data_IF_654985000900
#
_entry.id   IF_654985000900
#
_cell.length_a   1.000
_cell.length_b   1.000
_cell.length_c   1.000
_cell.angle_alpha   90.00
_cell.angle_beta   90.00
_cell.angle_gamma   90.00
#
_symmetry.space_group_name_H-M   'P 1'
#
loop_
_entity.id
_entity.type
_entity.pdbx_description
1 polymer ?
#
# COMPACT_ATOMS: atom_id res chain seq x y z
N UNK A 1 11.19 -12.11 8.69
CA UNK A 1 10.41 -12.80 9.19
C UNK A 1 9.03 -12.93 8.59
N UNK A 2 8.75 -14.00 7.87
CA UNK A 2 7.41 -13.66 7.08
C UNK A 2 6.27 -14.04 7.69
N UNK A 3 5.43 -12.95 7.74
CA UNK A 3 3.75 -13.22 8.45
C UNK A 3 2.99 -13.85 7.16
N UNK A 4 2.26 -14.82 8.02
CA UNK A 4 1.20 -15.09 7.26
C UNK A 4 0.26 -14.41 7.44
N UNK A 5 -0.59 -13.99 6.31
CA UNK A 5 -1.93 -13.30 6.38
C UNK A 5 -2.90 -14.78 6.13
N UNK A 6 -3.29 -15.18 7.08
CA UNK A 6 -4.66 -16.56 6.60
C UNK A 6 -5.91 -15.60 7.21
N UNK A 7 -7.04 -15.66 6.03
CA UNK A 7 -8.06 -14.92 6.32
C UNK A 7 -8.50 -14.04 7.70
N UNK A 8 -8.35 -13.12 7.79
CA UNK A 8 -8.42 -11.86 8.32
C UNK A 8 -9.70 -11.68 8.53
N UNK A 9 -10.34 -10.84 9.29
CA UNK A 9 -11.45 -9.99 9.43
C UNK A 9 -11.64 -9.17 8.06
N UNK A 10 -13.28 -8.97 7.09
CA UNK A 10 -13.16 -7.72 6.00
C UNK A 10 -12.20 -6.86 6.19
N UNK A 11 -10.93 -6.75 5.81
CA UNK A 11 -9.92 -5.97 5.87
C UNK A 11 -10.71 -4.64 4.87
N UNK A 12 -11.23 -3.39 5.87
CA UNK A 12 -11.75 -2.27 4.68
C UNK A 12 -10.46 -1.58 5.08
N UNK A 13 -9.88 -0.96 3.46
CA UNK A 13 -8.81 -0.34 3.79
C UNK A 13 -9.45 1.14 3.41
N UNK A 14 -10.58 1.72 3.74
CA UNK A 14 -10.75 3.26 3.65
C UNK A 14 -11.77 3.27 5.20
N UNK A 15 -11.89 2.33 6.11
CA UNK A 15 -12.33 2.69 7.72
C UNK A 15 -10.99 3.68 7.91
N UNK A 16 -9.67 3.37 8.13
CA UNK A 16 -8.68 4.61 8.56
C UNK A 16 -9.39 5.96 8.32
N UNK A 17 -9.26 6.11 6.56
CA UNK A 17 -9.97 7.25 6.13
C UNK A 17 -10.97 7.95 6.46
N UNK A 18 -12.01 7.63 6.52
CA UNK A 18 -13.53 7.66 7.18
C UNK A 18 -13.05 8.12 9.09
N UNK A 19 -12.21 7.67 9.38
CA UNK A 19 -12.13 8.34 10.75
C UNK A 19 -11.30 8.86 11.02
N UNK A 20 -10.68 9.50 9.91
CA UNK A 20 -9.99 10.80 10.02
C UNK A 20 -8.60 10.64 10.11
N UNK A 21 -8.30 9.23 10.57
CA UNK A 21 -6.65 8.83 11.40
C UNK A 21 -5.85 8.61 10.19
N UNK A 22 -5.92 7.87 9.23
CA UNK A 22 -5.19 8.15 8.03
C UNK A 22 -5.43 8.72 7.25
N UNK A 23 -4.82 9.06 5.96
CA UNK A 23 -5.06 9.23 4.72
C UNK A 23 -4.03 8.33 3.53
N UNK A 24 -5.21 8.59 2.31
CA UNK A 24 -4.50 7.97 0.91
C UNK A 24 -3.26 8.97 0.38
N UNK A 25 -1.99 8.40 0.43
CA UNK A 25 -0.90 9.60 -0.47
C UNK A 25 -0.21 8.82 -1.35
N UNK A 26 -1.37 7.98 -2.34
CA UNK A 26 -0.71 7.44 -3.68
C UNK A 26 -0.49 8.55 -4.70
N UNK A 27 -1.40 9.30 -4.83
CA UNK A 27 -1.49 10.63 -5.56
C UNK A 27 -0.41 11.39 -5.48
N UNK A 28 0.35 11.09 -4.09
CA UNK A 28 1.73 12.24 -3.93
C UNK A 28 2.81 11.03 -4.68
N UNK A 29 2.84 10.30 -5.06
CA UNK A 29 3.94 9.89 -5.18
C UNK A 29 4.10 9.67 -7.12
N UNK A 30 5.03 9.55 -7.54
CA UNK A 30 5.43 8.87 -8.98
C UNK A 30 5.28 7.19 -8.84
N UNK A 31 4.51 6.61 -9.19
CA UNK A 31 4.36 5.04 -9.96
C UNK A 31 5.45 4.46 -11.28
N UNK A 32 5.81 3.71 -10.51
CA UNK A 32 6.48 2.49 -11.88
C UNK A 32 6.69 0.92 -12.08
N UNK A 33 6.19 0.56 -13.15
CA UNK A 33 5.95 -0.93 -13.06
C UNK A 33 7.65 -1.67 -13.86
N UNK A 34 7.92 -2.91 -13.40
CA UNK A 34 8.96 -3.65 -13.68
C UNK A 34 8.43 -4.10 -15.38
N UNK A 35 7.21 -4.08 -15.56
CA UNK A 35 6.62 -4.19 -16.79
C UNK A 35 4.83 -4.64 -16.94
N UNK A 36 4.49 -4.14 -17.86
CA UNK A 36 3.23 -4.28 -18.33
C UNK A 36 2.73 -4.84 -19.54
N UNK A 37 1.35 -5.07 -19.64
CA UNK A 37 0.77 -5.78 -20.88
C UNK A 37 0.51 -4.46 -21.41
N UNK A 38 -0.01 -3.92 -22.26
CA UNK A 38 -0.53 -3.01 -23.33
C UNK A 38 -1.96 -3.02 -22.47
N UNK A 39 -2.51 -1.81 -21.94
CA UNK A 39 -3.84 -1.29 -21.25
C UNK A 39 -3.94 -2.00 -20.04
N UNK A 40 -3.07 -2.43 -19.43
CA UNK A 40 -3.04 -3.07 -18.16
C UNK A 40 -1.94 -2.59 -17.38
N UNK A 41 -1.64 -1.42 -17.00
CA UNK A 41 -0.65 -0.82 -16.58
C UNK A 41 -1.03 0.19 -15.43
N UNK A 42 0.04 1.09 -14.61
CA UNK A 42 0.01 1.68 -13.66
C UNK A 42 -1.63 2.42 -13.19
N UNK A 43 -2.49 2.84 -14.12
CA UNK A 43 -3.87 3.25 -14.14
C UNK A 43 -4.62 2.53 -13.49
N UNK A 44 -5.05 1.16 -13.90
CA UNK A 44 -5.59 -0.05 -13.56
C UNK A 44 -5.38 0.23 -11.57
N UNK A 45 -3.90 0.41 -11.33
CA UNK A 45 -3.88 -0.25 -10.37
C UNK A 45 -4.38 0.81 -9.05
N UNK A 46 -4.71 2.25 -9.76
CA UNK A 46 -5.06 3.40 -9.05
C UNK A 46 -6.58 3.89 -9.11
N UNK A 47 -7.29 3.23 -10.22
CA UNK A 47 -8.81 3.75 -10.72
C UNK A 47 -9.79 3.55 -10.29
N UNK A 48 -9.51 3.21 -8.63
CA UNK A 48 -10.95 2.58 -7.56
C UNK A 48 -11.91 1.75 -7.80
N UNK A 49 -11.38 0.75 -9.26
CA UNK A 49 -11.82 -0.01 -9.85
C UNK A 49 -11.60 -1.58 -9.44
N UNK A 50 -12.53 -2.48 -8.84
CA UNK A 50 -12.18 -3.99 -9.01
C UNK A 50 -11.80 -4.61 -9.87
N UNK A 51 -12.33 -4.19 -11.06
CA UNK A 51 -12.66 -5.12 -12.36
C UNK A 51 -11.40 -4.97 -13.07
N UNK A 52 -10.86 -3.70 -13.02
CA UNK A 52 -9.35 -3.50 -13.86
C UNK A 52 -8.20 -4.18 -12.87
N UNK A 53 -7.35 -4.81 -13.38
CA UNK A 53 -6.11 -4.93 -13.16
C UNK A 53 -4.65 -4.70 -13.93
N UNK A 54 -3.38 -4.73 -13.36
CA UNK A 54 -2.21 -4.65 -13.62
C UNK A 54 -2.09 -6.15 -14.01
N UNK A 55 -1.83 -6.19 -15.31
CA UNK A 55 -1.27 -7.60 -15.76
C UNK A 55 0.26 -7.49 -16.23
N UNK A 56 1.48 -7.99 -15.61
CA UNK A 56 2.69 -8.29 -15.81
C UNK A 56 2.85 -8.78 -17.14
N UNK A 57 4.24 -8.68 -17.68
CA UNK A 57 4.37 -9.24 -19.10
C UNK A 57 6.40 -9.18 -18.89
N UNK A 58 7.19 -10.16 -17.74
CA UNK A 58 8.22 -9.86 -17.53
C UNK A 58 8.50 -11.15 -16.98
N UNK A 59 9.90 -11.00 -16.53
CA UNK A 59 10.63 -12.14 -15.48
C UNK A 59 10.29 -11.68 -14.37
N UNK A 60 10.08 -12.76 -13.38
CA UNK A 60 9.80 -11.95 -11.92
C UNK A 60 11.50 -11.79 -11.20
N UNK A 61 11.09 -10.81 -10.29
CA UNK A 61 9.91 -10.48 -9.38
C UNK A 61 9.13 -9.45 -10.14
N UNK A 62 8.12 -9.34 -10.07
CA UNK A 62 7.28 -8.32 -10.64
C UNK A 62 7.20 -7.22 -10.05
N UNK A 63 7.55 -5.72 -10.02
CA UNK A 63 7.93 -4.54 -9.19
C UNK A 63 7.02 -3.48 -9.52
N UNK A 64 6.35 -3.54 -8.31
CA UNK A 64 5.48 -1.94 -8.15
C UNK A 64 6.87 -1.04 -7.33
N UNK A 65 6.84 0.69 -8.22
CA UNK A 65 7.71 1.30 -7.26
C UNK A 65 6.83 2.16 -6.96
N UNK A 66 6.81 2.96 -6.00
CA UNK A 66 6.35 4.26 -5.21
C UNK A 66 7.25 4.86 -4.94
N UNK A 67 7.62 6.10 -5.89
CA UNK A 67 8.64 6.77 -5.34
C UNK A 67 8.09 8.49 -5.15
N UNK A 68 8.11 8.92 -3.69
CA UNK A 68 7.69 10.33 -3.05
C UNK A 68 8.67 11.33 -3.43
N UNK A 69 8.23 12.27 -3.48
CA UNK A 69 8.90 13.80 -3.76
C UNK A 69 10.24 14.00 -2.62
N UNK A 70 9.30 13.77 -1.41
CA UNK A 70 10.10 14.13 0.22
C UNK A 70 9.65 12.96 0.95
N UNK A 71 10.88 13.03 1.91
CA UNK A 71 10.26 11.85 3.02
C UNK A 71 8.95 11.86 3.70
N UNK A 72 8.21 10.33 2.83
CA UNK A 72 7.11 10.29 3.25
C UNK A 72 7.08 9.33 4.91
N UNK A 73 5.61 9.58 5.72
CA UNK A 73 5.31 8.53 6.28
C UNK A 73 4.01 7.57 6.19
N UNK A 74 4.64 6.54 6.45
CA UNK A 74 3.53 5.61 5.67
C UNK A 74 3.61 4.23 6.96
N UNK A 75 2.45 4.17 7.04
CA UNK A 75 1.53 3.51 8.65
C UNK A 75 1.22 2.18 7.33
N UNK A 76 1.14 2.10 6.45
CA UNK A 76 0.37 0.73 5.75
C UNK A 76 0.27 0.87 4.21
N UNK A 77 0.12 -0.11 3.66
CA UNK A 77 0.23 -0.51 1.83
C UNK A 77 -1.20 -1.82 1.84
N UNK A 78 -2.64 -1.61 1.43
CA UNK A 78 -3.15 -2.25 1.48
C UNK A 78 -3.32 -2.35 -0.29
N UNK A 79 -3.16 -3.60 -0.65
CA UNK A 79 -3.31 -4.20 -1.96
C UNK A 79 -4.64 -4.98 -2.11
N UNK A 80 -5.29 -4.85 -3.17
CA UNK A 80 -6.45 -6.02 -4.16
C UNK A 80 -5.74 -7.34 -4.43
N UNK A 81 -5.98 -8.30 -3.70
CA UNK A 81 -5.70 -9.81 -4.61
C UNK A 81 -7.16 -10.48 -4.52
N UNK A 82 -7.66 -11.31 -5.28
CA UNK A 82 -8.45 -12.00 -5.40
C UNK A 82 -8.35 -13.81 -5.92
N UNK A 83 -8.09 -14.64 -5.15
CA UNK A 83 -7.76 -16.12 -6.17
C UNK A 83 -8.91 -16.84 -6.85
N UNK A 84 -10.28 -16.18 -6.64
CA UNK A 84 -11.01 -17.21 -7.10
C UNK A 84 -11.48 -16.42 -9.07
N UNK A 85 -10.79 -14.95 -8.94
CA UNK A 85 -10.63 -14.07 -10.06
C UNK A 85 -9.77 -14.64 -11.13
N UNK A 86 -8.25 -14.49 -10.26
CA UNK A 86 -7.01 -14.30 -11.03
C UNK A 86 -6.39 -15.80 -10.56
N UNK A 87 -7.13 -17.14 -10.28
CA UNK A 87 -6.01 -18.10 -10.03
C UNK A 87 -4.68 -18.14 -9.98
N UNK A 88 -4.18 -18.28 -10.90
CA UNK A 88 -2.68 -18.61 -10.84
C UNK A 88 -1.36 -17.04 -10.89
N UNK A 89 -2.40 -16.04 -11.65
CA UNK A 89 -2.00 -14.70 -11.18
C UNK A 89 -1.96 -14.13 -9.88
N UNK A 90 -2.73 -14.73 -9.15
CA UNK A 90 -2.67 -13.86 -7.59
C UNK A 90 -1.47 -14.67 -7.19
N UNK A 91 -0.74 -13.26 -6.61
CA UNK A 91 0.84 -13.00 -5.73
C UNK A 91 0.37 -13.92 -4.54
N UNK A 92 1.31 -15.03 -4.22
CA UNK A 92 1.30 -15.72 -2.79
C UNK A 92 3.07 -15.51 -1.97
N UNK A 93 3.18 -14.57 -2.37
CA UNK A 93 4.65 -14.10 -2.01
C UNK A 93 4.87 -12.89 -2.23
N UNK A 94 4.46 -11.38 -1.63
CA UNK A 94 5.06 -10.39 -1.77
C UNK A 94 6.27 -9.51 -0.48
N UNK A 95 7.18 -9.56 -1.10
CA UNK A 95 8.23 -8.41 -0.33
C UNK A 95 8.14 -7.21 -0.67
N UNK A 96 7.92 -6.32 0.70
CA UNK A 96 8.08 -4.96 0.47
C UNK A 96 9.10 -4.21 0.97
N UNK A 97 10.01 -3.49 0.30
CA UNK A 97 11.03 -2.93 0.25
C UNK A 97 10.73 -1.48 0.69
N UNK A 98 11.84 -0.50 1.35
CA UNK A 98 11.76 0.97 1.30
C UNK A 98 13.35 1.54 1.36
N UNK A 99 13.34 2.61 1.21
CA UNK A 99 14.82 3.37 1.06
C UNK A 99 14.71 4.16 0.23
N UNK A 100 16.01 5.00 0.50
CA UNK A 100 15.71 6.67 -0.08
C UNK A 100 15.89 6.32 -2.06
N UNK A 101 16.46 5.77 -2.52
CA UNK A 101 16.03 5.01 -4.48
C UNK A 101 16.34 3.76 -4.49
N UNK A 102 16.65 3.57 -5.82
CA UNK A 102 16.50 2.27 -6.23
C UNK A 102 17.73 1.59 -5.83
N UNK A 103 19.10 1.84 -5.49
CA UNK A 103 20.03 1.44 -5.04
C UNK A 103 20.19 1.05 -3.02
N UNK A 104 19.18 1.49 -2.50
CA UNK A 104 19.57 1.65 -1.08
C UNK A 104 18.36 0.88 -0.52
N UNK A 105 17.68 0.05 -1.49
CA UNK A 105 15.88 -0.78 -0.95
C UNK A 105 16.52 -1.63 0.17
N UNK A 106 16.12 -2.29 1.17
CA UNK A 106 15.85 -3.02 2.08
C UNK A 106 14.83 -3.62 2.34
N UNK A 107 14.57 -4.95 2.58
CA UNK A 107 13.36 -5.60 3.01
C UNK A 107 13.09 -5.25 4.09
N UNK A 108 11.51 -4.55 4.35
CA UNK A 108 11.08 -4.35 5.87
C UNK A 108 9.98 -5.34 6.27
N UNK A 109 9.06 -6.16 5.30
CA UNK A 109 7.91 -6.59 5.30
C UNK A 109 8.15 -7.58 4.49
N UNK A 110 7.82 -9.26 4.72
CA UNK A 110 7.50 -10.04 3.81
C UNK A 110 6.21 -11.29 3.73
N UNK A 111 5.39 -10.74 2.77
CA UNK A 111 4.02 -11.30 3.24
C UNK A 111 3.36 -12.79 2.50
N UNK A 112 3.28 -13.59 3.25
CA UNK A 112 2.92 -15.30 2.18
C UNK A 112 1.29 -14.46 2.30
N UNK A 113 0.45 -14.53 1.17
CA UNK A 113 -0.63 -14.75 0.94
C UNK A 113 -1.28 -16.50 0.27
N UNK A 114 -1.98 -17.00 0.97
CA UNK A 114 -3.15 -18.03 0.64
C UNK A 114 -4.16 -18.12 0.57
N UNK A 115 -4.82 -18.27 -0.67
CA UNK A 115 -5.83 -17.90 -1.45
C UNK A 115 -6.47 -16.63 -1.34
N UNK A 116 -6.15 -15.22 -1.13
CA UNK A 116 -6.67 -13.92 -0.93
C UNK A 116 -7.89 -13.52 -1.44
N UNK A 117 -9.22 -13.29 -0.77
CA UNK A 117 -10.22 -12.83 -1.53
C UNK A 117 -10.58 -11.13 -1.23
N UNK A 118 -9.74 -10.59 -1.26
CA UNK A 118 -10.19 -9.19 -1.16
C UNK A 118 -9.07 -8.03 -0.85
N UNK A 119 -9.31 -6.99 0.03
CA UNK A 119 -8.33 -6.40 0.66
C UNK A 119 -7.29 -7.05 1.72
N UNK A 120 -5.81 -6.53 1.04
CA UNK A 120 -4.62 -7.02 2.47
C UNK A 120 -4.11 -5.82 2.67
N UNK A 121 -4.19 -5.77 4.11
CA UNK A 121 -3.30 -5.23 4.56
C UNK A 121 -1.89 -4.85 5.15
N UNK A 122 -1.04 -4.53 4.35
CA UNK A 122 0.35 -4.71 5.05
C UNK A 122 0.89 -3.58 5.67
N UNK A 123 0.68 -3.43 7.32
CA UNK A 123 1.33 -2.44 8.37
C UNK A 123 3.06 -2.58 8.29
N UNK A 124 3.56 -1.11 7.51
CA UNK A 124 4.34 -0.89 7.65
C UNK A 124 5.60 -0.19 9.13
N UNK A 125 6.32 -1.05 9.66
CA UNK A 125 6.42 -0.69 11.48
C UNK A 125 8.34 -0.61 11.17
N UNK A 126 8.85 0.17 11.35
CA UNK A 126 10.10 0.24 12.47
C UNK A 126 11.00 -0.96 13.15
N UNK A 127 11.90 -0.85 13.87
CA UNK A 127 12.01 -1.15 14.58
C UNK A 127 11.82 -1.12 16.06
N UNK A 128 11.29 -0.09 15.96
CA UNK A 128 10.45 0.66 17.13
C UNK A 128 8.70 0.49 17.31
N UNK A 129 8.33 0.09 16.16
CA UNK A 129 7.42 -0.48 15.99
C UNK A 129 6.17 0.80 15.26
N UNK A 130 6.64 1.97 15.04
CA UNK A 130 6.32 2.80 14.31
C UNK A 130 6.17 2.67 12.97
N UNK A 131 5.29 3.86 12.31
CA UNK A 131 5.32 3.94 11.05
C UNK A 131 6.48 4.22 10.54
N UNK A 132 6.98 3.89 8.84
CA UNK A 132 8.08 4.03 8.65
C UNK A 132 8.44 5.02 8.00
N UNK A 133 9.94 5.81 7.65
CA UNK A 133 9.59 6.95 6.66
C UNK A 133 10.83 7.00 5.84
N UNK A 134 10.14 7.01 4.49
CA UNK A 134 11.06 6.56 3.04
C UNK A 134 10.64 7.25 2.51
N UNK A 135 11.39 7.35 1.34
CA UNK A 135 11.26 8.39 -0.03
C UNK A 135 10.50 7.26 -1.07
N UNK A 136 11.37 5.76 -0.95
CA UNK A 136 10.66 5.29 -2.08
C UNK A 136 10.22 3.99 -1.14
N UNK A 137 9.40 3.27 -1.87
CA UNK A 137 8.33 2.00 -1.70
C UNK A 137 8.80 1.07 -2.87
N UNK A 138 9.22 -0.49 -2.54
CA UNK A 138 9.08 -1.10 -3.65
C UNK A 138 7.97 -2.28 -3.16
N UNK A 139 7.29 -2.95 -3.99
CA UNK A 139 6.65 -3.89 -3.63
C UNK A 139 6.84 -4.86 -4.61
N UNK A 140 7.62 -6.04 -4.19
CA UNK A 140 8.17 -6.88 -5.47
C UNK A 140 7.06 -8.51 -5.32
N UNK A 141 6.47 -8.53 -6.00
CA UNK A 141 5.61 -10.32 -6.46
C UNK A 141 6.59 -11.17 -6.49
N UNK A 142 7.10 -11.67 -5.65
CA UNK A 142 7.82 -12.59 -5.46
C UNK A 142 7.66 -14.12 -6.24
N UNK A 143 6.80 -14.58 -6.39
CA UNK A 143 5.78 -15.46 -7.13
C UNK A 143 4.68 -15.51 -6.54
N UNK A 144 3.53 -16.70 -7.40
CA UNK A 144 2.46 -15.97 -7.46
C UNK A 144 1.84 -17.54 -7.46
N UNK A 145 0.67 -17.71 -6.57
CA UNK A 145 -0.37 -19.37 -6.81
C UNK A 145 0.29 -20.32 -8.14
N UNK A 146 0.12 -21.40 -8.16
CA UNK A 146 0.50 -22.54 -8.71
C UNK A 146 1.27 -22.24 -10.27
N UNK A 147 2.63 -21.28 -9.44
CA UNK A 147 3.88 -21.10 -10.16
C UNK A 147 3.61 -20.41 -11.13
N UNK A 148 2.26 -19.53 -11.27
CA UNK A 148 1.92 -18.37 -12.15
C UNK A 148 3.10 -17.52 -12.97
N UNK A 149 3.29 -17.41 -14.16
CA UNK A 149 4.57 -16.50 -14.22
C UNK A 149 4.11 -15.21 -14.48
N UNK A 150 3.09 -14.24 -15.01
CA UNK A 150 2.93 -13.06 -14.52
C UNK A 150 1.65 -12.92 -13.72
N UNK A 151 1.28 -11.79 -12.99
CA UNK A 151 0.89 -11.24 -11.89
C UNK A 151 -0.68 -10.32 -11.99
N UNK A 152 -1.48 -10.56 -11.67
CA UNK A 152 -2.75 -9.51 -11.66
C UNK A 152 -2.64 -9.31 -10.08
N UNK A 153 -2.74 -7.71 -10.49
CA UNK A 153 -3.01 -6.94 -9.30
C UNK A 153 -4.20 -5.95 -8.93
N UNK A 154 -5.21 -5.51 -8.81
CA UNK A 154 -6.05 -4.92 -8.56
C UNK A 154 -6.33 -3.57 -8.35
N UNK A 155 -5.81 -3.37 -7.39
CA UNK A 155 -5.71 -1.85 -6.57
C UNK A 155 -4.56 -1.84 -5.56
N UNK A 156 -4.16 -0.33 -5.49
CA UNK A 156 -2.80 -0.73 -4.55
C UNK A 156 -3.78 1.07 -3.84
N UNK A 157 -3.35 0.88 -2.48
CA UNK A 157 -3.81 1.79 -1.71
C UNK A 157 -2.29 2.16 -0.45
N UNK A 158 -2.17 3.25 -0.34
CA UNK A 158 -0.92 3.46 0.40
C UNK A 158 -1.58 4.44 1.16
N UNK A 159 -1.14 4.31 2.77
CA UNK A 159 -1.79 5.24 3.94
C UNK A 159 -0.48 5.86 4.89
N UNK A 160 -0.95 7.11 4.61
CA UNK A 160 -0.07 8.06 5.77
C UNK A 160 -0.96 8.11 6.93
N UNK A 161 -0.17 8.32 8.14
CA UNK A 161 -0.80 8.57 9.39
C UNK A 161 -1.22 10.37 9.32
N UNK A 162 -2.62 10.79 9.44
CA UNK A 162 -2.87 12.50 9.79
C UNK A 162 -1.96 12.56 11.04
N UNK A 163 -1.09 13.58 10.22
CA UNK A 163 -0.19 13.60 11.87
C UNK A 163 -1.34 15.30 12.02
N UNK A 164 -1.34 15.15 13.23
CA UNK A 164 -2.01 16.58 13.70
C UNK A 164 -0.89 17.42 13.57
N UNK A 165 -0.36 18.29 12.79
CA UNK A 165 0.33 19.78 12.40
C UNK A 165 0.19 21.05 13.02
N UNK A 166 -0.51 20.69 14.25
CA UNK A 166 -0.55 21.96 15.12
C UNK A 166 0.83 21.92 15.50
N UNK A 167 1.60 23.04 15.76
CA UNK A 167 3.06 23.26 15.74
C UNK A 167 2.52 23.47 17.24
N UNK A 168 2.01 24.06 18.48
CA UNK A 168 1.36 23.96 19.47
C UNK A 168 0.45 22.51 19.82
N UNK A 169 0.77 21.96 20.70
CA UNK A 169 -0.40 20.89 20.98
C UNK A 169 -1.43 21.07 21.68
N UNK A 170 -2.32 21.86 20.51
CA UNK A 170 -4.08 22.53 20.51
C UNK A 170 -4.36 21.33 21.75
N UNK A 171 -5.23 21.86 22.54
CA UNK A 171 -6.23 20.79 22.76
C UNK A 171 -7.61 20.37 21.97
N UNK A 172 -7.60 19.45 21.76
CA UNK A 172 -8.40 19.03 21.34
C UNK A 172 -10.44 19.52 21.75
N UNK A 173 -10.63 20.19 21.26
CA UNK A 173 -12.18 21.40 21.32
C UNK A 173 -13.12 20.22 21.05
N UNK A 174 -13.83 19.44 22.19
CA UNK A 174 -14.44 18.27 22.12
C UNK A 174 -16.29 19.22 21.93
N UNK A 175 -16.02 20.88 21.99
CA UNK A 175 -17.73 21.80 21.67
C UNK A 175 -17.62 22.15 20.52
N UNK A 176 -18.56 22.35 19.60
CA UNK A 176 -18.73 23.35 19.06
C UNK A 176 -18.78 24.48 18.92
N UNK A 177 -18.73 25.00 19.90
CA UNK A 177 -18.42 26.31 20.71
C UNK A 177 -16.98 26.37 21.01
N UNK A 178 -16.23 25.81 20.63
CA UNK A 178 -14.90 25.60 21.31
C UNK A 178 -14.13 25.57 19.51
N UNK A 179 -14.67 24.92 18.82
CA UNK A 179 -14.44 24.46 16.95
C UNK A 179 -14.09 26.02 16.50
N UNK A 180 -15.15 26.68 16.80
CA UNK A 180 -14.76 27.91 16.05
C UNK A 180 -13.78 28.28 16.20
N UNK A 181 -13.02 28.59 17.07
CA UNK A 181 -11.75 29.16 17.23
C UNK A 181 -10.43 28.41 16.71
N UNK A 182 -10.53 26.99 16.38
CA UNK A 182 -9.21 26.40 15.94
C UNK A 182 -8.87 26.83 14.12
N UNK A 183 -9.00 27.50 13.56
CA UNK A 183 -8.56 28.34 12.54
C UNK A 183 -9.29 29.89 12.03
N UNK A 184 -8.00 30.47 11.95
CA UNK A 184 -8.37 31.77 11.23
C UNK A 184 -8.33 31.38 9.87
N UNK A 185 -9.41 32.09 9.58
CA UNK A 185 -10.17 32.15 8.06
C UNK A 185 -10.14 32.82 6.92
#
# INVERSE_FOLDING_TARGET
MSVKLTDGPDVDPYKGEREGKLREVGGQAVWSLSSCKAGFGVDQLRDGSLDTYWQSDGPQPHLVNIQFRRKMTIQDICIYADYKADESYTPNRISIRAGNHFNDLSEIEQVELSEPSGWVAIALKDLHGKPIRTFMIQIAVLSNHQNGRDTHMRQIKIHSPVQDVSVAKRPNFTTVQMSQYSCIR
#
